data_IF_097489779397
#
_entry.id   IF_097489779397
#
_cell.length_a   1.000
_cell.length_b   1.000
_cell.length_c   1.000
_cell.angle_alpha   90.00
_cell.angle_beta   90.00
_cell.angle_gamma   90.00
#
_symmetry.space_group_name_H-M   'P 1'
#
loop_
_entity.id
_entity.type
_entity.pdbx_description
1 polymer ?
#
# COMPACT_ATOMS: atom_id res chain seq x y z
N UNK A 1 -2.75 5.29 14.80
CA UNK A 1 -2.04 6.02 14.64
C UNK A 1 -2.03 7.51 13.91
N UNK A 2 -1.89 8.25 15.00
CA UNK A 2 -2.16 9.93 14.67
C UNK A 2 -0.95 10.86 14.64
N UNK A 3 0.05 10.44 15.63
CA UNK A 3 1.47 10.96 15.74
C UNK A 3 2.47 10.68 15.13
N UNK A 4 2.42 9.63 13.90
CA UNK A 4 3.54 8.91 13.80
C UNK A 4 3.59 9.69 11.74
N UNK A 5 4.77 10.53 11.71
CA UNK A 5 4.60 10.80 10.17
C UNK A 5 5.62 10.12 9.49
N UNK A 6 4.57 9.28 8.18
CA UNK A 6 5.93 8.42 7.96
C UNK A 6 6.04 9.14 6.37
N UNK A 7 7.14 9.19 5.68
CA UNK A 7 7.59 10.11 4.62
C UNK A 7 7.23 8.57 2.77
N UNK A 8 6.84 9.26 2.05
CA UNK A 8 6.05 8.55 1.51
C UNK A 8 7.74 7.81 0.26
N UNK A 9 6.99 6.68 -0.12
CA UNK A 9 7.96 5.68 -0.33
C UNK A 9 8.32 6.46 -1.87
N UNK A 10 7.93 6.86 -2.90
CA UNK A 10 8.61 7.66 -3.86
C UNK A 10 10.17 8.53 -3.22
N UNK A 11 9.55 9.28 -2.38
CA UNK A 11 10.61 10.42 -1.92
C UNK A 11 11.90 9.35 -1.19
N UNK A 12 11.88 8.59 -0.86
CA UNK A 12 13.03 7.49 -0.45
C UNK A 12 13.82 6.99 -1.44
N UNK A 13 13.15 6.29 -2.48
CA UNK A 13 13.77 5.45 -3.95
C UNK A 13 14.76 6.05 -4.07
N UNK A 14 14.76 7.66 -4.01
CA UNK A 14 15.95 8.07 -4.93
C UNK A 14 17.48 8.06 -3.88
N UNK A 15 17.13 7.46 -2.71
CA UNK A 15 18.36 7.24 -1.83
C UNK A 15 18.54 5.85 -2.14
N UNK A 16 17.89 4.75 -2.51
CA UNK A 16 17.78 3.21 -2.41
C UNK A 16 19.84 2.80 -2.69
N UNK A 17 19.92 3.42 -3.93
CA UNK A 17 21.51 3.30 -4.73
C UNK A 17 22.64 3.95 -4.09
N UNK A 18 22.50 5.08 -3.28
CA UNK A 18 23.70 5.88 -3.18
C UNK A 18 24.88 5.15 -1.98
N UNK A 19 25.15 4.65 -2.59
CA UNK A 19 25.98 3.51 -2.15
C UNK A 19 27.48 4.35 -0.84
N UNK A 20 26.98 5.48 -0.49
CA UNK A 20 27.87 6.06 0.34
C UNK A 20 27.08 6.70 1.21
N UNK A 21 26.04 7.04 2.33
CA UNK A 21 25.54 7.82 2.92
C UNK A 21 25.47 8.50 4.43
N UNK A 22 25.97 9.29 4.94
CA UNK A 22 25.44 10.10 6.16
C UNK A 22 24.40 9.94 6.58
N UNK A 23 23.42 8.95 6.98
CA UNK A 23 22.15 8.82 7.76
C UNK A 23 21.60 10.25 8.44
N UNK A 24 22.07 10.82 8.99
CA UNK A 24 21.63 11.97 9.59
C UNK A 24 21.71 13.16 8.40
N UNK A 25 22.24 13.18 7.16
CA UNK A 25 22.00 14.45 5.50
C UNK A 25 20.52 13.73 5.40
N UNK A 26 20.11 12.50 5.04
CA UNK A 26 19.16 12.16 4.46
C UNK A 26 17.87 12.10 5.79
N UNK A 27 17.93 12.44 7.00
CA UNK A 27 16.92 12.50 7.74
C UNK A 27 16.65 13.78 7.80
N UNK A 28 18.05 14.78 7.50
CA UNK A 28 17.92 15.79 7.51
C UNK A 28 16.74 16.92 6.48
N UNK A 29 17.20 16.13 5.31
CA UNK A 29 16.59 16.41 3.84
C UNK A 29 15.06 15.98 3.93
N UNK A 30 14.66 14.64 4.33
CA UNK A 30 13.97 14.03 4.95
C UNK A 30 13.02 15.00 6.13
N UNK A 31 13.56 15.38 6.76
CA UNK A 31 12.87 15.95 8.10
C UNK A 31 11.98 14.89 9.02
N UNK A 32 12.68 13.81 9.00
CA UNK A 32 12.69 12.53 10.27
C UNK A 32 13.54 12.74 11.19
N UNK A 33 12.84 12.06 12.42
CA UNK A 33 13.72 11.70 13.26
C UNK A 33 14.19 10.39 13.48
N UNK A 34 13.51 9.26 12.80
CA UNK A 34 14.21 7.94 12.46
C UNK A 34 13.71 7.07 11.36
N UNK A 35 15.02 6.05 11.14
CA UNK A 35 15.13 6.18 9.46
C UNK A 35 14.90 4.29 10.07
N UNK A 36 14.31 3.56 9.18
CA UNK A 36 13.58 1.95 9.29
C UNK A 36 14.51 2.01 7.58
N UNK A 37 15.24 0.61 7.89
CA UNK A 37 16.09 0.08 6.88
C UNK A 37 16.01 -1.30 6.74
N UNK A 38 16.22 -2.00 5.85
CA UNK A 38 15.89 -3.53 5.86
C UNK A 38 16.00 -3.78 4.41
N UNK A 39 16.73 -5.28 4.60
CA UNK A 39 16.94 -6.04 3.10
C UNK A 39 16.01 -7.53 3.20
N UNK A 40 15.67 -7.89 2.33
CA UNK A 40 14.69 -9.40 2.13
C UNK A 40 15.91 -10.07 1.61
N UNK A 41 16.50 -11.51 2.06
CA UNK A 41 17.11 -12.68 1.01
C UNK A 41 15.75 -13.96 0.95
N UNK A 42 15.76 -14.46 -0.14
CA UNK A 42 14.77 -15.50 -0.77
C UNK A 42 16.11 -16.69 -0.80
N UNK A 43 15.86 -17.62 -0.24
CA UNK A 43 16.18 -19.29 -0.74
C UNK A 43 15.95 -20.46 -0.58
N UNK A 44 15.67 -21.52 -1.32
CA UNK A 44 15.52 -22.52 -0.84
C UNK A 44 13.84 -22.95 0.21
N UNK A 45 12.90 -21.82 -0.01
CA UNK A 45 11.49 -22.56 0.48
C UNK A 45 11.64 -21.09 1.50
N UNK A 46 12.97 -20.66 2.05
CA UNK A 46 12.85 -19.77 3.16
C UNK A 46 13.00 -18.08 2.92
N UNK A 47 12.87 -17.50 3.89
CA UNK A 47 12.71 -16.06 3.58
C UNK A 47 13.64 -15.74 4.95
N UNK A 48 14.86 -14.63 4.86
CA UNK A 48 15.63 -13.60 6.02
C UNK A 48 15.26 -12.25 6.05
N UNK A 49 14.49 -11.79 6.65
CA UNK A 49 14.16 -10.24 6.53
C UNK A 49 15.13 -9.41 7.43
N UNK A 50 16.08 -8.59 7.48
CA UNK A 50 17.10 -7.80 8.22
C UNK A 50 15.99 -6.33 8.26
N UNK A 51 15.86 -5.99 9.80
CA UNK A 51 15.22 -4.70 9.69
C UNK A 51 15.89 -3.83 10.81
N UNK A 52 16.20 -2.44 11.06
CA UNK A 52 16.94 -1.53 11.83
C UNK A 52 15.93 -0.86 11.54
N UNK A 53 16.01 -0.15 12.96
CA UNK A 53 15.21 1.45 12.99
C UNK A 53 16.73 2.35 13.51
N UNK A 54 16.98 3.19 13.20
CA UNK A 54 17.90 4.01 13.14
C UNK A 54 17.18 5.39 13.83
N UNK A 55 18.31 6.04 14.32
CA UNK A 55 18.13 7.53 15.15
C UNK A 55 19.04 8.13 14.72
N UNK A 56 18.27 9.21 13.50
CA UNK A 56 19.32 9.90 12.61
C UNK A 56 19.74 11.23 13.21
N UNK A 57 19.32 11.90 14.81
CA UNK A 57 19.84 12.82 15.07
C UNK A 57 21.53 12.47 15.54
N UNK A 58 22.06 11.36 16.10
CA UNK A 58 22.98 10.94 16.79
C UNK A 58 23.16 9.68 16.19
N UNK A 59 22.78 8.91 15.08
CA UNK A 59 23.58 7.79 13.91
C UNK A 59 23.32 6.70 15.09
N UNK A 60 22.24 6.26 16.15
CA UNK A 60 22.39 5.31 16.79
C UNK A 60 21.40 4.30 16.40
N UNK A 61 21.75 3.40 16.24
CA UNK A 61 20.57 1.98 16.66
C UNK A 61 20.09 1.66 17.51
N UNK A 62 18.52 2.04 17.41
CA UNK A 62 17.78 1.87 18.38
C UNK A 62 17.39 0.57 18.27
N UNK A 63 17.17 -0.25 17.26
CA UNK A 63 16.80 -1.62 17.24
C UNK A 63 17.40 -2.27 15.98
N UNK A 64 17.81 -3.60 15.90
CA UNK A 64 18.09 -4.50 14.96
C UNK A 64 17.78 -5.57 15.12
N UNK A 65 16.86 -6.31 13.81
CA UNK A 65 16.46 -7.82 14.18
C UNK A 65 16.40 -8.46 13.20
N UNK A 66 16.91 -9.75 12.98
CA UNK A 66 16.57 -10.50 11.72
C UNK A 66 15.09 -11.43 12.27
N UNK A 67 14.65 -11.64 11.24
CA UNK A 67 13.81 -12.38 11.26
C UNK A 67 13.60 -13.58 10.32
N UNK A 68 13.62 -14.77 10.69
CA UNK A 68 13.61 -15.99 9.76
C UNK A 68 12.27 -16.63 9.56
N UNK A 69 11.94 -16.68 8.64
CA UNK A 69 10.63 -17.66 8.28
C UNK A 69 10.27 -18.72 7.18
N UNK A 70 9.60 -19.30 6.91
CA UNK A 70 9.31 -20.13 5.89
C UNK A 70 8.40 -18.80 4.59
N UNK A 71 8.92 -19.55 3.27
CA UNK A 71 7.44 -18.33 2.54
C UNK A 71 6.16 -19.01 2.81
N UNK A 72 5.75 -19.99 3.30
CA UNK A 72 4.79 -20.62 3.92
C UNK A 72 3.58 -19.41 4.73
N UNK A 73 4.94 -19.02 5.86
CA UNK A 73 4.79 -18.17 6.88
C UNK A 73 4.86 -16.63 6.25
N UNK A 74 4.67 -16.24 4.90
CA UNK A 74 5.18 -14.72 5.27
C UNK A 74 4.72 -13.66 5.64
N UNK A 75 3.43 -14.02 5.79
CA UNK A 75 2.51 -13.09 6.53
C UNK A 75 2.49 -13.33 8.24
N UNK A 76 2.90 -14.08 8.91
CA UNK A 76 3.48 -14.24 9.66
C UNK A 76 4.67 -13.33 9.99
N UNK A 77 5.46 -13.35 9.27
CA UNK A 77 6.62 -12.33 9.54
C UNK A 77 6.57 -11.24 9.00
N UNK A 78 5.69 -10.70 8.46
CA UNK A 78 5.09 -9.17 7.98
C UNK A 78 4.37 -8.66 9.46
N UNK A 79 3.82 -9.69 10.02
CA UNK A 79 2.76 -9.25 11.24
C UNK A 79 4.04 -8.70 12.02
N UNK A 80 4.81 -9.89 12.68
CA UNK A 80 6.13 -9.73 13.36
C UNK A 80 6.80 -8.72 13.39
N UNK A 81 6.86 -8.10 12.04
CA UNK A 81 7.82 -6.84 11.98
C UNK A 81 6.79 -5.66 12.20
N UNK A 82 5.67 -6.04 11.65
CA UNK A 82 4.92 -4.59 11.75
C UNK A 82 4.65 -4.41 13.52
N UNK A 83 4.54 -5.21 13.73
CA UNK A 83 4.02 -5.51 15.63
C UNK A 83 5.96 -4.60 16.39
N UNK A 84 6.51 -5.51 15.81
CA UNK A 84 7.78 -4.88 16.62
C UNK A 84 7.99 -3.48 16.31
N UNK A 85 8.04 -2.93 15.18
CA UNK A 85 8.61 -1.63 14.69
C UNK A 85 7.20 -0.46 15.65
N UNK A 86 6.17 -0.69 15.65
CA UNK A 86 5.38 0.05 16.23
C UNK A 86 5.59 0.03 18.05
N UNK A 87 6.05 -1.30 18.34
CA UNK A 87 6.80 -1.43 19.90
C UNK A 87 7.85 -0.35 20.03
N UNK A 88 8.96 -0.31 19.11
CA UNK A 88 10.09 -0.02 19.35
C UNK A 88 10.05 1.79 19.09
N UNK A 89 9.17 1.77 18.39
CA UNK A 89 8.36 3.73 17.79
C UNK A 89 7.54 3.86 19.17
N UNK A 90 7.21 3.50 19.94
CA UNK A 90 6.24 3.31 21.23
C UNK A 90 4.61 4.09 20.40
N UNK A 91 4.47 3.61 19.36
CA UNK A 91 3.34 4.11 18.79
C UNK A 91 1.64 3.21 18.78
N UNK A 92 1.13 3.89 19.02
CA UNK A 92 -0.30 3.73 19.84
C UNK A 92 -1.02 2.83 18.55
N UNK A 93 -1.37 1.71 18.42
CA UNK A 93 -1.96 0.69 17.55
C UNK A 93 -3.67 0.65 18.29
N UNK A 94 -4.32 1.34 17.13
CA UNK A 94 -5.94 1.21 17.59
C UNK A 94 -6.34 -0.35 17.46
N UNK A 95 -6.80 -1.15 18.18
CA UNK A 95 -7.48 -2.45 17.74
C UNK A 95 -7.66 -2.83 16.47
N UNK A 96 -8.13 -2.03 15.47
CA UNK A 96 -8.57 -1.69 13.91
C UNK A 96 -7.43 -2.13 13.10
N UNK A 97 -6.00 -0.74 13.60
CA UNK A 97 -4.94 -1.18 12.81
C UNK A 97 -4.29 -2.57 13.35
N UNK A 98 -4.58 -2.88 14.32
CA UNK A 98 -3.81 -4.15 14.87
C UNK A 98 -4.39 -5.24 14.12
N UNK A 99 -5.98 -5.50 13.92
CA UNK A 99 -6.34 -6.32 13.35
C UNK A 99 -6.22 -6.42 12.21
N UNK A 100 -5.96 -5.66 11.21
CA UNK A 100 -5.14 -5.37 10.14
C UNK A 100 -4.36 -5.65 9.84
N UNK A 101 -3.19 -5.48 10.49
CA UNK A 101 -2.02 -5.91 10.57
C UNK A 101 -1.53 -7.66 10.57
N UNK A 102 -2.60 -8.12 11.25
CA UNK A 102 -2.70 -9.58 11.82
C UNK A 102 -3.80 -10.44 10.43
N UNK A 103 -4.21 -9.56 10.01
CA UNK A 103 -4.99 -10.30 8.35
C UNK A 103 -4.02 -10.60 7.44
N UNK A 104 -4.56 -11.72 7.58
CA UNK A 104 -3.61 -12.47 5.85
C UNK A 104 -4.32 -11.84 5.01
N UNK A 105 -4.05 -11.27 4.11
CA UNK A 105 -4.54 -10.77 2.85
C UNK A 105 -5.24 -11.66 1.67
N UNK A 106 -4.25 -12.73 1.80
CA UNK A 106 -4.89 -14.33 0.71
C UNK A 106 -4.05 -15.48 1.36
N UNK A 107 -4.14 -16.67 0.97
CA UNK A 107 -3.99 -17.64 1.14
C UNK A 107 -2.90 -18.60 0.65
N UNK A 108 -3.15 -17.46 -1.08
CA UNK A 108 -1.98 -18.01 -1.77
C UNK A 108 -0.91 -17.22 -2.13
N UNK A 109 0.18 -17.16 -1.85
CA UNK A 109 1.48 -16.50 -2.33
C UNK A 109 1.74 -16.22 -3.94
N UNK A 110 1.13 -16.66 -4.66
CA UNK A 110 1.54 -16.47 -6.14
C UNK A 110 0.34 -15.03 -6.29
N UNK A 111 -0.80 -15.30 -5.80
CA UNK A 111 -1.86 -14.25 -5.94
C UNK A 111 -1.32 -12.92 -5.65
N UNK A 112 -0.55 -13.23 -3.86
CA UNK A 112 0.31 -12.07 -3.09
C UNK A 112 1.30 -11.53 -4.07
N UNK A 113 1.87 -12.21 -4.90
CA UNK A 113 2.81 -12.07 -5.62
C UNK A 113 2.78 -11.23 -6.68
N UNK A 114 1.66 -11.51 -7.00
CA UNK A 114 1.12 -10.74 -8.62
C UNK A 114 0.25 -9.31 -8.05
N UNK A 115 -0.58 -10.06 -6.94
CA UNK A 115 -0.38 -8.05 -5.97
C UNK A 115 0.38 -7.20 -5.65
N UNK A 116 1.29 -7.54 -5.20
CA UNK A 116 2.49 -6.99 -5.28
C UNK A 116 3.42 -5.89 -6.58
N UNK A 117 3.74 -6.71 -7.31
CA UNK A 117 3.90 -6.49 -8.73
C UNK A 117 2.81 -5.54 -9.40
N UNK A 118 1.17 -5.58 -9.26
CA UNK A 118 0.85 -4.73 -9.62
C UNK A 118 0.67 -3.11 -8.79
N UNK A 119 1.20 -3.10 -7.29
CA UNK A 119 1.25 -2.16 -6.22
C UNK A 119 2.14 -1.82 -6.71
N UNK A 120 3.88 -2.22 -6.73
CA UNK A 120 4.87 -1.74 -7.75
C UNK A 120 4.32 -0.74 -8.78
N UNK A 121 3.88 -1.46 -9.76
CA UNK A 121 3.35 -0.31 -10.73
C UNK A 121 2.47 0.92 -10.60
N UNK A 122 1.51 0.42 -9.90
CA UNK A 122 0.37 1.56 -9.30
C UNK A 122 1.41 2.78 -8.80
N UNK A 123 2.13 2.87 -8.02
CA UNK A 123 2.84 3.84 -7.18
C UNK A 123 4.16 4.61 -8.35
N UNK A 124 4.12 3.98 -10.08
CA UNK A 124 4.93 4.72 -10.47
C UNK A 124 4.04 4.87 -11.71
N UNK A 125 2.94 4.82 -11.80
CA UNK A 125 1.70 5.11 -13.00
C UNK A 125 1.64 6.41 -13.42
N UNK A 126 1.87 7.24 -12.43
CA UNK A 126 1.58 8.70 -12.34
C UNK A 126 2.90 9.31 -12.99
N UNK A 127 3.97 8.51 -13.19
CA UNK A 127 5.08 8.87 -13.72
C UNK A 127 5.61 8.59 -15.16
N UNK A 128 5.10 7.41 -15.57
CA UNK A 128 5.18 6.13 -16.59
C UNK A 128 5.23 6.97 -17.65
N UNK A 129 6.27 6.70 -18.63
CA UNK A 129 5.45 7.34 -20.12
C UNK A 129 4.52 6.30 -20.97
N UNK A 130 4.49 5.37 -20.51
CA UNK A 130 3.44 4.07 -21.11
C UNK A 130 2.54 3.91 -19.60
N UNK A 131 1.82 5.06 -19.28
CA UNK A 131 0.56 4.59 -17.92
C UNK A 131 -0.41 3.93 -18.32
N UNK A 132 -0.71 4.12 -19.89
CA UNK A 132 -1.67 3.33 -20.30
C UNK A 132 -1.70 1.70 -20.07
N UNK A 133 -0.20 1.10 -21.09
CA UNK A 133 0.01 -0.06 -20.97
C UNK A 133 0.45 -0.88 -19.70
N UNK A 134 0.88 0.17 -18.49
CA UNK A 134 1.64 -0.18 -17.08
C UNK A 134 -0.09 -0.49 -16.48
N UNK A 135 -1.31 0.43 -16.78
CA UNK A 135 -2.56 0.23 -16.07
C UNK A 135 -3.53 -0.88 -16.85
N UNK A 136 -2.73 -1.56 -17.83
CA UNK A 136 -3.77 -2.05 -18.61
C UNK A 136 -3.11 -3.90 -17.89
N UNK A 137 -1.93 -3.96 -18.18
CA UNK A 137 -0.79 -4.48 -17.39
C UNK A 137 -1.08 -4.71 -16.15
N UNK A 138 -1.50 -3.83 -14.94
CA UNK A 138 -1.42 -3.85 -13.86
C UNK A 138 -3.13 -5.05 -14.10
N UNK A 139 -3.85 -4.22 -14.44
CA UNK A 139 -5.31 -5.11 -14.19
C UNK A 139 -5.58 -6.21 -14.80
N UNK A 140 -4.43 -6.86 -15.87
CA UNK A 140 -4.04 -8.17 -16.06
C UNK A 140 -3.37 -9.11 -15.18
N UNK A 141 -2.42 -8.92 -14.33
CA UNK A 141 -2.31 -9.65 -13.16
C UNK A 141 -3.02 -9.64 -12.24
N UNK A 142 -3.89 -8.69 -11.85
CA UNK A 142 -5.22 -8.49 -10.73
C UNK A 142 -6.24 -9.35 -11.23
N UNK A 143 -6.26 -9.36 -12.09
CA UNK A 143 -6.97 -10.72 -13.22
C UNK A 143 -7.28 -12.19 -12.56
N UNK A 144 -5.28 -11.94 -12.68
CA UNK A 144 -4.76 -13.58 -12.34
C UNK A 144 -4.83 -13.87 -11.23
N UNK A 145 -4.78 -12.50 -10.05
CA UNK A 145 -4.57 -13.08 -8.78
C UNK A 145 -5.88 -13.40 -8.45
N UNK A 146 -6.90 -12.44 -8.62
CA UNK A 146 -8.49 -12.81 -8.17
C UNK A 146 -8.93 -14.12 -8.42
N UNK A 147 -8.68 -14.77 -10.30
CA UNK A 147 -8.65 -16.09 -10.41
C UNK A 147 -7.59 -17.20 -9.71
N UNK A 148 -7.04 -16.22 -9.14
CA UNK A 148 -6.20 -17.92 -8.12
C UNK A 148 -6.82 -18.03 -6.73
N UNK A 149 -7.31 -16.29 -6.34
CA UNK A 149 -7.68 -16.45 -4.79
C UNK A 149 -8.91 -15.30 -4.89
N UNK A 150 -10.41 -16.37 -5.49
CA UNK A 150 -11.73 -15.36 -5.26
C UNK A 150 -12.48 -14.54 -3.93
N UNK A 151 -11.04 -14.64 -2.89
CA UNK A 151 -11.53 -13.96 -1.85
C UNK A 151 -10.44 -13.27 -1.66
N UNK A 152 -9.47 -12.62 -2.22
CA UNK A 152 -8.29 -11.74 -2.34
C UNK A 152 -8.71 -10.03 -2.02
N UNK A 153 -9.92 -10.03 -1.30
CA UNK A 153 -10.34 -8.94 -1.47
C UNK A 153 -9.53 -7.32 -1.66
N UNK A 154 -8.37 -7.17 -0.99
CA UNK A 154 -7.51 -5.97 -1.58
C UNK A 154 -7.25 -6.21 -3.02
N UNK A 155 -7.36 -6.64 -3.63
CA UNK A 155 -7.00 -7.24 -4.90
C UNK A 155 -7.96 -6.61 -5.91
N UNK A 156 -9.11 -6.90 -5.29
CA UNK A 156 -10.30 -5.96 -5.89
C UNK A 156 -10.60 -4.62 -5.68
N UNK A 157 -9.85 -4.14 -4.69
CA UNK A 157 -9.86 -2.93 -4.45
C UNK A 157 -8.77 -2.25 -5.48
N UNK A 158 -7.43 -2.30 -5.77
CA UNK A 158 -6.98 -2.18 -6.59
C UNK A 158 -7.38 -2.52 -8.01
N UNK A 159 -8.09 -3.03 -8.15
CA UNK A 159 -8.23 -3.55 -9.70
C UNK A 159 -9.54 -2.21 -9.65
N UNK A 160 -10.47 -2.00 -8.84
CA UNK A 160 -11.74 -0.68 -9.41
C UNK A 160 -10.67 0.36 -9.85
N UNK A 161 -9.77 0.47 -8.83
CA UNK A 161 -8.61 2.06 -9.44
C UNK A 161 -8.04 1.98 -10.54
N UNK A 162 -7.73 0.81 -10.91
CA UNK A 162 -7.21 0.82 -12.26
C UNK A 162 -8.05 0.45 -13.20
N UNK A 163 -9.28 0.02 -13.62
CA UNK A 163 -10.41 0.41 -13.69
C UNK A 163 -11.34 2.04 -14.47
N UNK A 164 -11.30 2.47 -13.30
CA UNK A 164 -11.08 3.68 -13.17
C UNK A 164 -10.41 4.73 -13.69
N UNK A 165 -9.03 4.17 -13.62
CA UNK A 165 -8.13 5.31 -14.33
C UNK A 165 -8.24 4.96 -15.92
N UNK A 166 -8.49 3.58 -16.39
CA UNK A 166 -8.39 3.78 -17.81
C UNK A 166 -10.03 4.40 -18.12
N UNK A 167 -11.06 4.42 -17.23
CA UNK A 167 -12.11 5.16 -17.30
C UNK A 167 -12.50 6.42 -17.97
N UNK A 168 -11.48 6.99 -16.84
CA UNK A 168 -11.29 8.72 -16.74
C UNK A 168 -10.15 9.35 -17.91
N UNK A 169 -9.40 8.46 -18.97
CA UNK A 169 -8.77 9.23 -19.55
C UNK A 169 -8.59 8.17 -20.97
N UNK A 170 -9.31 7.39 -20.85
CA UNK A 170 -9.09 6.45 -22.30
C UNK A 170 -10.59 5.63 -22.50
N UNK A 171 -11.00 4.93 -21.62
CA UNK A 171 -12.13 4.08 -22.36
C UNK A 171 -13.61 4.55 -21.20
N UNK A 172 -14.23 5.61 -21.67
CA UNK A 172 -15.30 5.94 -20.81
C UNK A 172 -16.78 5.02 -21.21
N UNK A 173 -16.58 4.07 -21.67
CA UNK A 173 -17.74 3.30 -21.78
C UNK A 173 -18.42 2.57 -20.28
N UNK A 174 -19.65 2.78 -20.95
CA UNK A 174 -20.35 2.02 -19.31
C UNK A 174 -19.80 0.30 -18.97
N UNK A 175 -19.80 0.31 -20.25
CA UNK A 175 -18.39 -1.33 -19.76
C UNK A 175 -17.59 -1.30 -19.14
N UNK A 176 -16.67 -0.39 -19.10
CA UNK A 176 -15.57 -0.21 -18.29
C UNK A 176 -15.80 0.35 -16.58
N UNK A 177 -16.86 1.37 -16.72
CA UNK A 177 -17.53 1.63 -15.34
C UNK A 177 -18.21 0.57 -14.99
N UNK A 178 -18.82 -0.54 -15.43
CA UNK A 178 -19.42 -1.68 -14.96
C UNK A 178 -18.46 -2.47 -14.31
N UNK A 179 -17.35 -2.75 -14.69
CA UNK A 179 -15.82 -3.58 -14.31
C UNK A 179 -15.23 -3.34 -12.84
N UNK A 180 -15.30 -1.64 -13.17
CA UNK A 180 -14.79 -1.17 -11.64
C UNK A 180 -16.20 -1.16 -10.93
N UNK A 181 -17.23 -1.21 -11.42
CA UNK A 181 -18.33 -1.32 -9.76
C UNK A 181 -18.11 -2.69 -9.73
N UNK A 182 -18.33 -3.88 -10.44
CA UNK A 182 -17.94 -4.85 -9.84
C UNK A 182 -16.68 -5.60 -9.26
N UNK A 183 -15.37 -5.12 -9.51
CA UNK A 183 -15.09 -5.21 -8.64
C UNK A 183 -14.88 -4.34 -7.16
N UNK A 184 -15.46 -3.37 -7.68
CA UNK A 184 -15.54 -2.43 -6.02
C UNK A 184 -16.76 -3.14 -5.44
N UNK A 185 -18.00 -3.75 -5.26
CA UNK A 185 -18.55 -4.71 -5.11
C UNK A 185 -18.08 -6.20 -4.16
N UNK A 186 -16.98 -6.34 -5.31
CA UNK A 186 -16.19 -7.62 -4.58
C UNK A 186 -15.48 -7.12 -2.95
N UNK A 187 -14.40 -5.62 -3.03
CA UNK A 187 -13.90 -5.37 -2.12
C UNK A 187 -14.71 -4.70 -1.21
N UNK A 188 -15.59 -4.47 -1.15
CA UNK A 188 -16.38 -4.11 0.20
C UNK A 188 -17.24 -5.40 0.82
N UNK A 189 -17.07 -6.62 -0.18
CA UNK A 189 -17.67 -7.68 0.19
C UNK A 189 -16.87 -8.59 1.33
N UNK A 190 -15.35 -8.84 0.80
CA UNK A 190 -14.93 -9.57 1.45
C UNK A 190 -13.18 -8.38 2.38
N UNK A 191 -13.18 -7.35 2.55
CA UNK A 191 -12.45 -6.08 2.69
C UNK A 191 -13.09 -5.11 3.78
N UNK A 192 -14.22 -5.35 4.11
CA UNK A 192 -15.00 -4.20 4.44
C UNK A 192 -14.79 -3.18 5.19
N UNK A 193 -13.83 -3.26 5.83
CA UNK A 193 -13.11 -2.06 6.91
C UNK A 193 -11.75 -2.31 6.45
N UNK A 194 -10.90 -2.67 5.33
CA UNK A 194 -9.57 -1.99 4.77
C UNK A 194 -9.39 -0.70 3.89
N UNK A 195 -9.13 -0.20 4.73
CA UNK A 195 -8.35 1.23 4.07
C UNK A 195 -8.64 1.34 2.70
N UNK A 196 -7.99 0.59 1.88
CA UNK A 196 -7.64 0.06 0.41
C UNK A 196 -9.24 0.29 -0.27
N UNK A 197 -10.16 -0.69 0.38
CA UNK A 197 -11.11 -0.72 0.27
C UNK A 197 -12.51 0.72 0.28
N UNK A 198 -11.80 1.23 1.21
CA UNK A 198 -12.66 2.97 1.21
C UNK A 198 -12.18 3.71 0.41
N UNK A 199 -10.68 3.46 0.14
CA UNK A 199 -9.84 4.60 -1.44
C UNK A 199 -10.44 3.96 -2.55
N UNK A 200 -10.93 2.81 -2.98
CA UNK A 200 -11.83 2.29 -3.78
C UNK A 200 -12.80 3.01 -4.12
N UNK A 201 -13.78 2.98 -3.14
CA UNK A 201 -14.97 3.60 -2.65
C UNK A 201 -15.12 5.12 -2.70
N UNK A 202 -14.19 5.30 -2.38
CA UNK A 202 -14.01 6.95 -2.71
C UNK A 202 -14.06 7.19 -4.52
N UNK A 203 -12.94 6.45 -4.91
CA UNK A 203 -12.55 6.63 -5.87
C UNK A 203 -13.75 6.43 -7.10
N UNK A 204 -14.64 5.69 -6.59
CA UNK A 204 -15.73 5.40 -7.33
C UNK A 204 -16.69 6.32 -7.36
N UNK A 205 -16.89 6.67 -6.47
CA UNK A 205 -18.13 8.26 -5.81
C UNK A 205 -17.60 9.53 -6.29
N UNK A 206 -16.00 9.57 -6.63
CA UNK A 206 -15.87 10.94 -7.22
C UNK A 206 -15.87 10.54 -8.74
N UNK A 207 -15.43 9.29 -9.08
CA UNK A 207 -15.17 9.06 -10.76
C UNK A 207 -16.94 9.26 -11.19
N UNK A 208 -17.26 8.20 -11.24
CA UNK A 208 -18.47 7.58 -11.59
C UNK A 208 -19.95 8.07 -11.29
N UNK A 209 -20.11 8.49 -10.14
CA UNK A 209 -21.45 8.66 -9.18
C UNK A 209 -21.26 10.27 -9.11
N UNK A 210 -20.33 11.03 -8.79
CA UNK A 210 -20.12 12.50 -8.91
C UNK A 210 -20.61 12.76 -7.54
N UNK A 211 -20.33 11.89 -6.63
CA UNK A 211 -20.94 12.41 -5.26
C UNK A 211 -19.70 12.43 -4.00
N UNK A 212 -19.24 14.24 -3.90
CA UNK A 212 -18.16 14.76 -3.36
C UNK A 212 -18.18 14.51 -1.97
N UNK A 213 -19.38 14.34 -1.41
CA UNK A 213 -19.99 14.47 -0.23
C UNK A 213 -19.43 12.55 0.76
N UNK A 214 -20.22 11.89 -0.09
CA UNK A 214 -19.81 10.48 -0.27
C UNK A 214 -18.14 10.29 -0.25
N UNK A 215 -17.57 11.05 -1.55
CA UNK A 215 -16.14 10.94 -1.85
C UNK A 215 -15.14 11.16 -0.03
N UNK A 216 -15.19 12.37 0.15
CA UNK A 216 -15.06 12.78 1.43
C UNK A 216 -15.09 12.20 2.51
N UNK A 217 -16.18 11.49 2.60
CA UNK A 217 -16.37 10.71 4.39
C UNK A 217 -15.15 9.56 3.93
N UNK A 218 -15.50 8.47 2.59
CA UNK A 218 -14.74 7.58 2.08
C UNK A 218 -12.82 7.81 2.46
N UNK A 219 -12.82 9.16 2.05
CA UNK A 219 -11.37 9.42 1.95
C UNK A 219 -11.00 9.55 3.43
N UNK A 220 -12.15 10.18 4.39
CA UNK A 220 -11.59 10.68 5.75
C UNK A 220 -11.41 9.16 6.59
N UNK A 221 -12.06 7.96 6.47
CA UNK A 221 -12.62 6.68 6.72
C UNK A 221 -11.14 6.19 6.50
N UNK A 222 -10.48 6.25 5.27
CA UNK A 222 -9.18 5.63 4.88
C UNK A 222 -7.93 6.27 5.50
N UNK A 223 -8.07 7.75 5.72
CA UNK A 223 -7.16 8.33 6.27
C UNK A 223 -6.86 7.98 7.92
N UNK A 224 -8.42 7.32 8.83
CA UNK A 224 -8.18 6.81 9.60
C UNK A 224 -7.15 5.26 10.14
N UNK A 225 -7.11 4.79 8.59
CA UNK A 225 -6.69 3.25 9.09
C UNK A 225 -5.50 3.10 7.92
N UNK A 226 -5.01 3.82 6.89
CA UNK A 226 -3.62 4.22 6.48
C UNK A 226 -3.06 5.53 6.83
N UNK A 227 -2.17 5.37 7.93
CA UNK A 227 -1.48 6.45 8.35
C UNK A 227 -0.14 6.61 7.63
N UNK A 228 -0.03 7.98 6.60
CA UNK A 228 0.95 7.86 6.23
C UNK A 228 0.80 7.52 4.46
N UNK A 229 -0.16 6.98 3.79
CA UNK A 229 0.07 6.94 2.36
C UNK A 229 -0.59 8.49 1.41
N UNK A 230 0.44 8.42 0.84
CA UNK A 230 0.88 9.93 0.62
C UNK A 230 0.00 10.06 -0.96
N UNK A 231 -1.06 9.45 -0.93
CA UNK A 231 -2.17 9.19 -1.89
C UNK A 231 -3.47 10.34 -1.38
N UNK A 232 -3.36 10.08 -0.29
CA UNK A 232 -4.66 10.55 0.21
C UNK A 232 -4.55 11.92 0.66
N UNK A 233 -3.45 12.72 0.50
CA UNK A 233 -3.34 14.34 0.24
C UNK A 233 -3.48 15.10 -0.99
N UNK A 234 -3.33 13.89 -2.02
CA UNK A 234 -3.30 13.95 -3.74
C UNK A 234 -5.01 14.15 -4.03
N UNK A 235 -5.52 12.86 -3.64
CA UNK A 235 -7.02 12.32 -3.59
C UNK A 235 -8.43 13.71 -2.63
N UNK A 236 -7.62 14.36 -1.60
CA UNK A 236 -8.33 14.81 -0.87
C UNK A 236 -8.24 16.52 -1.52
N UNK A 237 -6.79 16.86 -1.85
CA UNK A 237 -7.16 18.05 -2.95
C UNK A 237 -7.88 17.96 -4.07
N UNK A 238 -7.65 16.99 -5.08
CA UNK A 238 -8.76 16.81 -6.43
C UNK A 238 -10.46 16.53 -5.70
N UNK A 239 -10.11 16.03 -4.57
CA UNK A 239 -12.28 16.24 -4.08
C UNK A 239 -12.53 17.65 -3.40
N UNK A 240 -12.23 18.63 -3.27
CA UNK A 240 -12.48 19.58 -2.94
C UNK A 240 -12.46 20.99 -3.90
N UNK A 241 -11.94 20.74 -5.39
CA UNK A 241 -12.25 21.64 -6.26
C UNK A 241 -13.16 21.49 -7.48
#
# INVERSE_FOLDING_TARGET
IADLKVISRGSVMQYRNAAARNLRAIAGELRVAYLLEGSVQRAGGKVRVNAQLIDARNDSHVWAKTFDGSLEDVFAVQSEIAQTIAQQLHAQISPQIKAAIEARPTTDLLAYDLYLQTTQLWHNIATSKDWEGDTRTGIELLDRAVGRDPQFGLAYGLLTELNLNLYSWVDHSSARAERAKLALQSAMRLAPEAGETYLARAAYYNTVDHDFDATLEMLERAAQLLPGDSSLSVRLAWSLG
#
